data_IF_841682013547
#
_entry.id   IF_841682013547
#
_cell.length_a   1.000
_cell.length_b   1.000
_cell.length_c   1.000
_cell.angle_alpha   90.00
_cell.angle_beta   90.00
_cell.angle_gamma   90.00
#
_symmetry.space_group_name_H-M   'P 1'
#
loop_
_entity.id
_entity.type
_entity.pdbx_description
1 polymer ?
#
# COMPACT_ATOMS: atom_id res chain seq x y z
N UNK A 1 -16.18 23.46 -5.58
CA UNK A 1 -17.33 22.53 -5.17
C UNK A 1 -17.73 21.77 -3.87
N UNK A 2 -16.86 20.46 -3.66
CA UNK A 2 -17.46 19.68 -2.79
C UNK A 2 -17.18 20.37 -1.55
N UNK A 3 -15.95 21.33 -1.24
CA UNK A 3 -15.77 22.35 0.22
C UNK A 3 -16.60 23.22 0.34
N UNK A 4 -17.06 24.10 -0.71
CA UNK A 4 -18.36 24.93 0.06
C UNK A 4 -19.52 24.29 -0.18
N UNK A 5 -19.98 22.97 -0.44
CA UNK A 5 -21.06 22.16 -0.37
C UNK A 5 -20.98 21.58 1.01
N UNK A 6 -19.98 21.48 2.18
CA UNK A 6 -19.52 20.81 3.24
C UNK A 6 -19.40 22.10 3.91
N UNK A 7 -19.73 23.63 3.36
CA UNK A 7 -19.08 24.43 4.51
C UNK A 7 -18.04 25.01 4.59
N UNK A 8 -16.88 24.16 3.91
CA UNK A 8 -15.39 24.20 4.53
C UNK A 8 -14.53 25.30 3.35
N UNK A 9 -13.25 25.82 3.63
CA UNK A 9 -12.36 25.99 2.14
C UNK A 9 -12.01 24.90 1.68
N UNK A 10 -11.47 25.26 0.65
CA UNK A 10 -11.01 24.06 -0.51
C UNK A 10 -9.26 24.17 -0.39
N UNK A 11 -8.98 22.77 0.02
CA UNK A 11 -7.42 22.40 -0.10
C UNK A 11 -6.97 22.65 -1.40
N UNK A 12 -7.49 22.87 -2.60
CA UNK A 12 -6.71 22.65 -3.75
C UNK A 12 -6.78 21.22 -4.67
N UNK A 13 -7.15 20.59 -4.08
CA UNK A 13 -7.31 19.34 -4.65
C UNK A 13 -7.85 19.07 -5.35
N UNK A 14 -8.19 19.97 -6.38
CA UNK A 14 -9.19 19.74 -7.65
C UNK A 14 -8.37 19.47 -9.11
N UNK A 15 -8.73 18.01 -9.55
CA UNK A 15 -7.98 17.59 -10.86
C UNK A 15 -9.33 16.89 -11.73
N UNK A 16 -8.53 16.90 -12.65
CA UNK A 16 -9.28 16.48 -14.06
C UNK A 16 -8.15 15.85 -14.83
N UNK A 17 -8.90 14.97 -15.76
CA UNK A 17 -8.02 14.09 -16.83
C UNK A 17 -8.12 15.04 -17.93
N UNK A 18 -8.76 15.67 -18.55
CA UNK A 18 -8.85 16.56 -19.91
C UNK A 18 -9.55 17.68 -19.49
N UNK A 19 -9.33 19.01 -20.38
CA UNK A 19 -9.88 20.14 -20.98
C UNK A 19 -11.67 19.36 -21.01
N UNK A 20 -12.25 18.24 -21.18
CA UNK A 20 -13.29 17.86 -21.55
C UNK A 20 -13.89 17.07 -20.31
N UNK A 21 -13.78 16.76 -19.27
CA UNK A 21 -13.75 16.44 -17.99
C UNK A 21 -13.94 17.28 -17.02
N UNK A 22 -15.39 17.23 -15.91
CA UNK A 22 -15.74 18.08 -14.80
C UNK A 22 -14.22 17.82 -13.65
N UNK A 23 -13.91 18.57 -13.28
CA UNK A 23 -12.83 18.53 -11.89
C UNK A 23 -13.84 17.36 -11.08
N UNK A 24 -12.96 16.55 -10.29
CA UNK A 24 -13.31 16.04 -9.24
C UNK A 24 -12.00 16.35 -8.02
N UNK A 25 -12.30 15.87 -7.07
CA UNK A 25 -11.26 15.56 -5.79
C UNK A 25 -10.33 14.71 -6.40
N UNK A 26 -9.27 15.09 -6.41
CA UNK A 26 -7.94 14.03 -6.02
C UNK A 26 -6.46 14.64 -5.33
N UNK A 27 -5.81 13.61 -5.21
CA UNK A 27 -4.28 14.26 -5.10
C UNK A 27 -3.53 14.49 -5.77
N UNK A 28 -2.90 15.59 -5.40
CA UNK A 28 -1.54 15.57 -6.39
C UNK A 28 -0.47 15.31 -6.65
N UNK A 29 0.19 14.92 -4.97
CA UNK A 29 0.68 13.99 -5.25
C UNK A 29 0.91 13.03 -3.41
N UNK A 30 0.60 11.43 -3.25
CA UNK A 30 0.33 10.87 -2.16
C UNK A 30 1.77 10.17 -1.98
N UNK A 31 2.08 10.31 -0.86
CA UNK A 31 3.51 10.18 -0.56
C UNK A 31 3.42 9.71 1.13
N UNK A 32 3.93 8.02 1.18
CA UNK A 32 3.83 7.74 2.53
C UNK A 32 5.32 7.88 3.16
N UNK A 33 5.79 9.09 4.08
CA UNK A 33 6.76 9.30 4.42
C UNK A 33 7.93 7.71 4.94
N UNK A 34 8.85 8.26 4.71
CA UNK A 34 10.01 7.00 4.85
C UNK A 34 10.19 7.32 6.56
N UNK A 35 10.58 5.94 6.65
CA UNK A 35 10.90 5.59 8.50
C UNK A 35 12.03 5.83 8.64
N UNK A 36 13.10 5.04 9.34
CA UNK A 36 14.57 5.36 9.66
C UNK A 36 15.01 3.94 9.58
N UNK A 37 14.02 2.77 9.48
CA UNK A 37 14.65 1.55 9.76
C UNK A 37 14.86 0.69 7.94
N UNK A 38 16.53 0.34 7.75
CA UNK A 38 16.39 -0.24 6.37
C UNK A 38 15.06 -1.48 6.44
N UNK A 39 15.26 -1.85 4.86
CA UNK A 39 14.04 -3.05 4.69
C UNK A 39 14.64 -4.46 5.61
N UNK A 40 15.84 -4.34 5.47
CA UNK A 40 16.72 -5.51 6.56
C UNK A 40 16.51 -5.60 7.73
N UNK A 41 16.61 -4.04 8.70
CA UNK A 41 16.08 -3.87 10.14
C UNK A 41 14.56 -4.32 10.15
N UNK A 42 13.95 -3.81 9.02
CA UNK A 42 12.45 -4.28 9.01
C UNK A 42 12.09 -5.88 9.22
N UNK A 43 12.89 -6.41 8.38
CA UNK A 43 12.78 -8.06 8.19
C UNK A 43 13.26 -8.75 9.87
N UNK A 44 14.99 -8.10 10.21
CA UNK A 44 15.11 -8.23 11.17
C UNK A 44 13.81 -8.94 12.63
N UNK A 45 13.88 -10.13 13.43
CA UNK A 45 13.09 -10.78 14.23
C UNK A 45 11.70 -11.26 13.69
N UNK A 46 11.80 -11.73 12.50
CA UNK A 46 10.77 -12.42 11.52
C UNK A 46 10.91 -13.81 11.35
N UNK A 47 10.63 -14.75 12.34
CA UNK A 47 10.93 -15.75 12.17
C UNK A 47 10.13 -16.48 11.08
N UNK A 48 9.26 -16.42 10.75
CA UNK A 48 8.38 -16.78 9.84
C UNK A 48 7.62 -15.72 8.86
N UNK A 49 8.00 -15.32 7.64
CA UNK A 49 7.08 -13.97 7.00
C UNK A 49 6.88 -14.51 5.57
N UNK A 50 6.92 -13.53 4.52
CA UNK A 50 6.78 -12.85 3.52
C UNK A 50 6.88 -11.58 3.19
N UNK A 51 7.99 -11.58 2.17
CA UNK A 51 8.11 -10.47 1.93
C UNK A 51 7.40 -10.24 0.23
N UNK A 52 6.41 -9.72 -0.08
CA UNK A 52 5.66 -9.12 -1.20
C UNK A 52 6.66 -8.05 -1.74
N UNK A 53 6.67 -8.64 -3.41
CA UNK A 53 7.40 -8.19 -4.42
C UNK A 53 6.38 -7.56 -4.99
N UNK A 54 5.65 -8.26 -5.49
CA UNK A 54 4.09 -7.68 -6.53
C UNK A 54 3.02 -8.19 -6.20
N UNK A 55 1.66 -7.52 -6.63
CA UNK A 55 0.50 -7.77 -5.98
C UNK A 55 -0.48 -7.87 -7.16
N UNK A 56 -0.85 -8.56 -8.28
CA UNK A 56 -1.65 -8.76 -9.52
C UNK A 56 -3.62 -8.64 -9.06
N UNK A 57 -3.74 -7.47 -9.56
CA UNK A 57 -5.37 -7.55 -10.00
C UNK A 57 -5.74 -5.89 -8.52
N UNK A 58 -4.91 -5.07 -8.00
CA UNK A 58 -5.37 -4.63 -7.17
C UNK A 58 -6.47 -3.01 -7.54
N UNK A 59 -6.79 -3.50 -8.98
CA UNK A 59 -7.70 -2.84 -9.45
C UNK A 59 -9.09 -3.65 -8.85
N UNK A 60 -9.38 -4.49 -8.13
CA UNK A 60 -10.80 -5.20 -8.03
C UNK A 60 -11.13 -4.77 -6.28
N UNK A 61 -10.24 -3.63 -5.82
CA UNK A 61 -10.78 -3.36 -4.54
C UNK A 61 -11.71 -2.80 -4.58
N UNK A 62 -12.54 -3.48 -3.27
CA UNK A 62 -14.05 -2.51 -3.67
C UNK A 62 -13.72 -1.35 -2.35
N UNK A 63 -14.04 0.09 -3.30
CA UNK A 63 -13.37 1.30 -3.01
C UNK A 63 -14.96 1.53 -1.28
N UNK A 64 -15.75 0.94 -1.15
CA UNK A 64 -17.10 0.80 -0.78
C UNK A 64 -16.60 -0.05 0.40
N UNK A 65 -16.56 -1.38 0.71
CA UNK A 65 -16.55 -1.77 1.91
C UNK A 65 -14.85 -2.06 2.59
N UNK A 66 -13.65 -1.84 1.58
CA UNK A 66 -12.55 -2.32 1.52
C UNK A 66 -11.78 -3.07 1.68
N UNK A 67 -12.24 -4.21 1.04
CA UNK A 67 -12.32 -5.62 0.71
C UNK A 67 -11.24 -5.75 -0.60
N UNK A 68 -10.57 -6.61 -0.40
CA UNK A 68 -9.76 -6.85 -1.64
C UNK A 68 -9.08 -8.56 -1.28
N UNK A 69 -8.70 -8.95 -2.89
CA UNK A 69 -8.65 -10.45 -2.80
C UNK A 69 -8.04 -10.82 -3.76
N UNK A 70 -6.50 -10.57 -4.37
CA UNK A 70 -5.32 -9.90 -5.09
C UNK A 70 -4.06 -11.04 -4.94
N UNK A 71 -4.08 -11.58 -6.62
CA UNK A 71 -3.08 -12.56 -6.82
C UNK A 71 -1.56 -11.44 -6.20
N UNK A 72 -0.25 -12.15 -5.11
CA UNK A 72 0.80 -11.88 -5.02
C UNK A 72 1.86 -12.66 -5.89
N UNK A 73 3.09 -12.46 -5.23
CA UNK A 73 4.57 -13.28 -5.39
C UNK A 73 5.12 -12.25 -4.83
N UNK A 74 6.06 -13.17 -3.87
CA UNK A 74 6.99 -12.44 -3.13
C UNK A 74 8.50 -14.05 -2.39
N UNK A 75 9.02 -13.58 -1.51
CA UNK A 75 10.02 -14.09 -1.23
C UNK A 75 10.23 -14.73 0.06
N UNK A 76 10.14 -15.82 0.53
CA UNK A 76 9.77 -16.82 1.87
C UNK A 76 11.32 -15.86 2.39
N UNK A 77 10.55 -15.12 4.32
CA UNK A 77 11.91 -14.73 5.25
C UNK A 77 11.52 -16.09 6.07
N UNK A 78 12.49 -16.28 6.62
CA UNK A 78 12.92 -17.27 7.46
C UNK A 78 14.37 -17.06 8.74
N UNK A 79 13.91 -16.75 9.97
CA UNK A 79 14.43 -16.07 11.01
C UNK A 79 15.24 -14.78 10.48
N UNK A 80 14.73 -13.78 9.77
CA UNK A 80 15.18 -12.74 9.17
C UNK A 80 15.33 -12.59 8.12
N UNK A 81 16.29 -14.12 7.50
CA UNK A 81 16.50 -13.83 5.82
C UNK A 81 15.71 -14.41 4.62
N UNK A 82 15.80 -13.61 3.59
CA UNK A 82 15.13 -14.03 2.46
C UNK A 82 15.73 -15.42 1.92
N UNK A 83 14.82 -16.41 1.77
CA UNK A 83 15.08 -17.95 1.09
C UNK A 83 14.35 -18.34 -0.12
N UNK A 84 13.41 -18.43 -0.61
CA UNK A 84 13.18 -19.04 -1.42
C UNK A 84 11.83 -18.17 -1.94
N UNK A 85 11.71 -17.75 -3.91
CA UNK A 85 10.87 -17.43 -3.94
C UNK A 85 9.31 -18.34 -4.01
N UNK A 86 8.27 -17.53 -3.56
CA UNK A 86 7.05 -18.05 -3.78
C UNK A 86 5.59 -17.34 -4.79
N UNK A 87 5.09 -18.07 -5.49
CA UNK A 87 4.00 -17.63 -6.71
C UNK A 87 2.53 -18.11 -6.54
N UNK A 88 2.09 -17.89 -6.87
CA UNK A 88 0.39 -18.32 -7.25
C UNK A 88 -0.54 -18.13 -5.85
N UNK A 89 0.57 -17.39 -4.77
CA UNK A 89 -0.45 -17.26 -3.29
C UNK A 89 -1.80 -15.87 -3.71
N UNK A 90 -2.71 -15.78 -2.94
CA UNK A 90 -3.78 -14.85 -2.87
C UNK A 90 -3.57 -14.24 -1.87
N UNK A 91 -3.36 -12.90 -1.71
CA UNK A 91 -3.93 -12.01 -0.47
C UNK A 91 -5.27 -11.77 0.44
N UNK A 92 -5.77 -11.75 0.85
CA UNK A 92 -7.05 -11.20 1.30
C UNK A 92 -7.43 -10.90 2.58
N UNK A 93 -8.39 -9.48 2.40
CA UNK A 93 -8.66 -8.89 3.42
C UNK A 93 -9.06 -7.76 3.64
N UNK A 94 -9.08 -6.63 4.37
CA UNK A 94 -9.31 -4.88 4.24
C UNK A 94 -8.71 -4.41 4.34
N UNK A 95 -8.68 -3.10 3.86
CA UNK A 95 -7.64 -2.15 3.46
C UNK A 95 -7.24 -1.22 4.40
N UNK A 96 -8.18 -1.00 5.20
CA UNK A 96 -8.38 -0.15 6.47
C UNK A 96 -7.85 -0.92 7.66
N UNK A 97 -7.56 -1.98 7.79
CA UNK A 97 -7.32 -3.06 8.56
C UNK A 97 -5.70 -3.04 8.57
N UNK A 98 -5.42 -3.79 6.92
CA UNK A 98 -4.37 -3.27 6.47
C UNK A 98 -3.55 -2.07 6.63
N UNK A 99 -3.93 -1.53 6.71
CA UNK A 99 -3.06 0.09 7.17
C UNK A 99 -3.28 0.44 8.42
N UNK A 100 -3.45 0.03 9.28
CA UNK A 100 -3.44 -0.43 10.71
C UNK A 100 -2.99 -1.13 11.29
N UNK A 101 -2.72 -2.38 10.64
CA UNK A 101 -1.75 -3.02 10.74
C UNK A 101 -0.32 -2.95 10.85
N UNK A 102 0.24 -2.02 9.67
CA UNK A 102 1.46 -1.61 9.71
C UNK A 102 1.93 -0.89 10.93
N UNK A 103 3.25 -2.04 11.39
CA UNK A 103 4.03 -1.31 12.83
C UNK A 103 5.77 -1.17 11.97
N UNK A 104 6.06 -0.60 10.93
CA UNK A 104 7.36 -0.75 10.42
C UNK A 104 7.11 -0.02 8.82
N UNK A 105 7.72 1.48 8.96
CA UNK A 105 8.04 1.70 7.71
C UNK A 105 9.62 1.89 7.41
N UNK A 106 10.01 1.80 6.25
CA UNK A 106 11.58 1.65 5.56
C UNK A 106 11.88 2.94 5.31
N UNK A 107 12.97 3.07 4.85
CA UNK A 107 14.08 4.11 5.01
C UNK A 107 14.02 4.26 3.75
N UNK A 108 13.77 3.46 2.94
CA UNK A 108 13.79 3.20 0.96
C UNK A 108 12.70 3.43 0.20
N UNK A 109 12.68 5.09 0.54
CA UNK A 109 11.66 5.83 -0.50
C UNK A 109 11.34 5.52 -1.77
N UNK A 110 10.60 5.04 -2.83
CA UNK A 110 10.47 5.16 -4.00
C UNK A 110 9.78 5.38 -4.59
N UNK A 111 9.57 6.48 -5.59
CA UNK A 111 9.14 7.89 -6.58
C UNK A 111 8.50 6.61 -7.68
N UNK A 112 7.25 6.25 -7.69
CA UNK A 112 6.03 5.86 -8.95
C UNK A 112 5.09 7.43 -9.35
N UNK A 113 5.34 8.37 -10.28
CA UNK A 113 5.27 9.09 -10.58
C UNK A 113 4.79 10.20 -9.90
N UNK A 114 3.56 10.64 -9.36
CA UNK A 114 3.06 11.31 -8.12
C UNK A 114 2.42 11.14 -6.67
N UNK A 115 3.20 9.32 -7.09
CA UNK A 115 2.75 8.74 -5.54
C UNK A 115 4.45 8.28 -5.47
N UNK A 116 4.51 7.97 -4.15
CA UNK A 116 5.77 7.86 -3.31
C UNK A 116 5.59 6.32 -1.71
N UNK A 117 6.09 5.59 -1.79
CA UNK A 117 6.13 5.12 -0.72
C UNK A 117 7.22 4.60 -0.16
N UNK A 118 7.82 3.77 0.83
CA UNK A 118 8.36 3.23 1.38
C UNK A 118 8.14 1.58 1.92
N UNK A 119 9.55 0.32 1.83
CA UNK A 119 8.78 -0.50 2.32
C UNK A 119 7.90 -0.63 3.44
N UNK A 120 6.81 -0.92 4.14
CA UNK A 120 6.35 -1.20 5.07
C UNK A 120 5.81 -3.01 5.62
N UNK A 121 6.39 -2.94 7.12
CA UNK A 121 6.17 -4.04 7.61
C UNK A 121 4.15 -4.11 8.12
N UNK A 122 3.37 -5.47 7.82
CA UNK A 122 2.67 -5.44 8.43
C UNK A 122 3.03 -6.58 9.70
N UNK A 123 1.88 -6.44 10.81
CA UNK A 123 1.93 -7.83 11.99
C UNK A 123 1.53 -8.83 11.32
N UNK A 124 0.37 -8.68 10.43
CA UNK A 124 -0.22 -9.62 10.04
C UNK A 124 -1.12 -9.59 8.74
N UNK A 125 -1.33 -10.71 7.78
CA UNK A 125 -2.00 -10.64 6.51
C UNK A 125 -2.46 -12.06 6.32
N UNK A 126 -3.45 -12.04 5.82
CA UNK A 126 -4.08 -13.02 5.75
C UNK A 126 -3.88 -13.84 4.14
N UNK A 127 -2.92 -14.65 4.18
CA UNK A 127 -2.82 -15.63 2.75
C UNK A 127 -3.17 -17.29 2.49
N UNK A 128 -3.49 -16.86 1.34
CA UNK A 128 -4.15 -18.57 0.85
C UNK A 128 -3.28 -19.17 -0.36
N UNK A 129 -3.11 -20.21 -0.19
CA UNK A 129 -2.09 -20.56 -1.36
C UNK A 129 -1.41 -21.95 -1.12
#
# INVERSE_FOLDING_TARGET
YTAAREGINSTGNASRASFRSLPAVGSSNLVLLPGEKSTAALMDGINKGLYITEVMGMHTVNPISGDYSVGASGIMIEKGCLTFPVRGITIAGNIMDLLQSIDGVGSDMRFYGSRASASIRLKSINISG
#
